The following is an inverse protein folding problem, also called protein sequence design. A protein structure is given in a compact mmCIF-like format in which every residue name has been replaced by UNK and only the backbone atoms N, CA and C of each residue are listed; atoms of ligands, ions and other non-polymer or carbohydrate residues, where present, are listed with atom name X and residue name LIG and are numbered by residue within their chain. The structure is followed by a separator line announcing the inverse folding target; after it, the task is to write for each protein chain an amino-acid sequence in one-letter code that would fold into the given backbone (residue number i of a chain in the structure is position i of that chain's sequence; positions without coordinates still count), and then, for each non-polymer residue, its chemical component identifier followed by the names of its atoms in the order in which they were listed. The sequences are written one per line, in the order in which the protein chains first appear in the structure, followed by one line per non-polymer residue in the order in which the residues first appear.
data_IF_911411277635
#
_entry.id   IF_911411277635
#
_cell.length_a   1.000
_cell.length_b   1.000
_cell.length_c   1.000
_cell.angle_alpha   90.00
_cell.angle_beta   90.00
_cell.angle_gamma   90.00
#
_symmetry.space_group_name_H-M   'P 1'
#
loop_
_entity.id
_entity.type
_entity.pdbx_description
1 polymer ?
#
# COMPACT_ATOMS: atom_id res chain seq x y z
N UNK A 1 -11.10 -15.31 -18.62
CA UNK A 1 -9.61 -14.83 -17.99
C UNK A 1 -9.41 -14.48 -16.77
N UNK A 2 -8.41 -14.68 -15.90
CA UNK A 2 -8.03 -13.89 -14.66
C UNK A 2 -8.53 -13.01 -14.60
N UNK A 3 -9.38 -12.03 -13.73
CA UNK A 3 -9.93 -11.08 -13.60
C UNK A 3 -8.63 -10.13 -13.01
N UNK A 4 -7.28 -10.68 -11.78
CA UNK A 4 -6.52 -10.34 -11.94
C UNK A 4 -5.71 -9.20 -12.86
N UNK A 5 -5.55 -9.98 -14.47
CA UNK A 5 -5.12 -9.08 -15.21
C UNK A 5 -5.14 -8.07 -15.91
N UNK A 6 -6.86 -8.14 -15.80
CA UNK A 6 -7.32 -6.51 -16.15
C UNK A 6 -6.93 -5.65 -14.75
N UNK A 7 -6.86 -6.05 -13.99
CA UNK A 7 -6.64 -4.84 -12.98
C UNK A 7 -4.70 -4.64 -12.58
N UNK A 8 -4.21 -5.45 -13.13
CA UNK A 8 -2.44 -5.19 -13.13
C UNK A 8 -2.32 -4.27 -14.78
N UNK A 9 -2.84 -4.80 -15.48
CA UNK A 9 -3.13 -3.92 -17.42
C UNK A 9 -3.79 -2.37 -16.81
N UNK A 10 -4.62 -2.33 -16.20
CA UNK A 10 -5.25 -0.70 -15.68
C UNK A 10 -4.18 -0.19 -14.52
N UNK A 11 -3.59 -0.72 -13.42
CA UNK A 11 -2.74 -0.17 -12.82
C UNK A 11 -1.76 -0.03 -13.44
N UNK A 12 -0.87 -0.48 -14.74
CA UNK A 12 0.09 -0.40 -15.54
C UNK A 12 -0.30 0.87 -16.32
N UNK A 13 -1.28 1.06 -16.68
CA UNK A 13 -1.72 2.34 -17.44
C UNK A 13 -2.12 3.39 -17.13
N UNK A 14 -2.69 3.18 -15.84
CA UNK A 14 -2.87 4.79 -15.08
C UNK A 14 -1.35 5.11 -13.86
N UNK A 15 -0.58 3.95 -13.66
CA UNK A 15 0.55 3.90 -12.25
C UNK A 15 -0.09 4.77 -11.10
N UNK A 16 0.74 4.36 -10.15
CA UNK A 16 0.20 4.29 -8.84
C UNK A 16 -0.13 5.18 -8.35
N UNK A 17 -0.91 5.04 -7.26
CA UNK A 17 -1.79 6.80 -6.64
C UNK A 17 -2.38 8.11 -7.85
N UNK A 18 -2.81 6.92 -8.87
CA UNK A 18 -3.43 8.25 -9.75
C UNK A 18 -4.76 8.26 -9.36
N UNK A 19 -5.08 9.64 -9.33
CA UNK A 19 -6.53 10.49 -8.98
C UNK A 19 -7.88 10.29 -9.63
N UNK A 20 -7.40 9.75 -11.00
CA UNK A 20 -7.91 9.66 -12.08
C UNK A 20 -8.54 7.89 -11.91
N UNK A 21 -8.48 7.41 -11.11
CA UNK A 21 -8.92 6.07 -10.94
C UNK A 21 -10.09 5.92 -10.57
N UNK A 22 -10.35 6.26 -9.08
CA UNK A 22 -11.88 6.36 -8.75
C UNK A 22 -12.94 6.88 -9.36
N UNK A 23 -12.64 8.21 -10.64
CA UNK A 23 -13.68 8.68 -11.53
C UNK A 23 -13.24 7.43 -12.84
N UNK A 24 -12.48 6.81 -13.14
CA UNK A 24 -12.74 5.85 -14.26
C UNK A 24 -13.40 4.50 -13.91
N UNK A 25 -13.71 4.34 -12.55
CA UNK A 25 -14.01 3.22 -12.15
C UNK A 25 -15.53 3.44 -12.02
N UNK A 26 -15.83 4.61 -11.74
CA UNK A 26 -17.14 4.96 -11.55
C UNK A 26 -18.03 4.68 -12.85
N UNK A 27 -16.65 5.53 -14.00
CA UNK A 27 -17.69 5.29 -15.59
C UNK A 27 -17.57 3.50 -16.08
N UNK A 28 -16.40 2.73 -15.74
CA UNK A 28 -16.08 1.59 -15.52
C UNK A 28 -15.95 0.86 -14.54
N UNK A 29 -16.41 0.44 -14.04
CA UNK A 29 -16.50 -0.33 -12.56
C UNK A 29 -15.63 -1.95 -13.17
N UNK A 30 -15.70 -2.92 -14.18
CA UNK A 30 -15.13 -3.60 -14.37
C UNK A 30 -14.18 -3.47 -15.52
N UNK A 31 -12.51 -3.49 -14.67
CA UNK A 31 -11.49 -3.16 -15.92
C UNK A 31 -11.93 -4.46 -17.44
N UNK A 32 -11.66 -5.53 -16.80
CA UNK A 32 -12.60 -6.47 -18.22
C UNK A 32 -13.31 -5.90 -18.86
N UNK A 33 -15.03 -5.25 -18.48
CA UNK A 33 -15.70 -4.60 -20.08
C UNK A 33 -15.01 -3.45 -20.62
N UNK A 34 -14.10 -2.69 -19.85
CA UNK A 34 -13.23 -1.48 -20.01
C UNK A 34 -12.28 -1.80 -21.56
N UNK A 35 -11.39 -3.08 -21.26
CA UNK A 35 -10.71 -3.85 -22.25
C UNK A 35 -11.83 -4.02 -23.29
N UNK A 36 -12.72 -4.60 -23.08
CA UNK A 36 -13.86 -5.24 -24.26
C UNK A 36 -13.90 -3.92 -24.97
N UNK A 37 -14.09 -2.89 -24.86
CA UNK A 37 -15.03 -1.47 -25.10
C UNK A 37 -13.61 -1.14 -26.01
N UNK A 38 -12.20 -0.89 -25.44
CA UNK A 38 -11.06 -0.08 -26.19
C UNK A 38 -10.87 -0.98 -27.53
N UNK A 39 -10.81 -2.67 -27.32
CA UNK A 39 -10.69 -3.58 -28.60
C UNK A 39 -12.00 -3.27 -29.62
N UNK A 40 -13.10 -2.74 -29.26
CA UNK A 40 -14.00 -2.68 -30.02
C UNK A 40 -13.90 -0.85 -30.84
N UNK A 41 -12.70 -0.24 -30.59
CA UNK A 41 -12.39 0.83 -31.45
C UNK A 41 -12.89 2.17 -30.32
N UNK A 42 -13.41 2.18 -28.70
CA UNK A 42 -13.53 3.40 -28.01
C UNK A 42 -12.46 3.77 -27.40
N UNK A 43 -12.68 5.32 -27.88
CA UNK A 43 -11.62 6.18 -27.18
C UNK A 43 -11.31 6.45 -25.98
N UNK A 44 -10.19 5.93 -25.20
CA UNK A 44 -10.25 6.69 -23.72
C UNK A 44 -10.38 7.66 -23.36
N UNK A 45 -10.86 8.15 -22.16
CA UNK A 45 -11.19 9.69 -21.92
C UNK A 45 -10.33 10.61 -21.82
N UNK A 46 -10.94 11.95 -22.42
CA UNK A 46 -9.28 13.04 -22.64
C UNK A 46 -8.67 13.41 -21.46
N UNK A 47 -9.51 12.91 -19.87
CA UNK A 47 -8.85 13.63 -18.76
C UNK A 47 -7.83 12.21 -18.43
N UNK A 48 -7.71 11.29 -18.89
CA UNK A 48 -6.40 10.75 -18.63
C UNK A 48 -5.21 10.88 -20.03
N UNK A 49 -4.41 10.78 -19.35
CA UNK A 49 -2.95 11.42 -19.83
C UNK A 49 -2.78 10.54 -21.05
N UNK A 50 -2.26 10.82 -22.42
CA UNK A 50 -1.80 10.68 -23.13
C UNK A 50 -1.21 9.33 -23.29
N UNK A 51 0.21 9.04 -22.44
CA UNK A 51 0.47 7.81 -22.28
C UNK A 51 -0.77 6.32 -21.93
N UNK A 52 -1.05 6.82 -20.96
CA UNK A 52 -2.61 5.95 -20.02
C UNK A 52 -3.08 5.63 -21.59
N UNK A 53 -3.30 6.56 -22.58
CA UNK A 53 -4.59 6.10 -23.38
C UNK A 53 -3.69 5.43 -24.49
N UNK A 54 -2.66 5.39 -24.78
CA UNK A 54 -1.68 4.66 -25.75
C UNK A 54 -1.36 3.17 -25.24
N UNK A 55 -1.12 3.06 -23.70
CA UNK A 55 -0.77 1.86 -23.48
C UNK A 55 -1.89 1.11 -23.01
N UNK A 56 -3.27 1.97 -22.76
CA UNK A 56 -4.42 0.77 -23.14
C UNK A 56 -5.15 0.47 -24.31
N UNK A 57 -4.44 1.07 -25.75
CA UNK A 57 -5.19 0.97 -26.98
C UNK A 57 -3.26 -0.49 -27.17
N UNK A 58 -2.43 -0.33 -27.11
CA UNK A 58 -1.40 -0.76 -27.44
C UNK A 58 -1.09 -2.30 -26.69
N UNK A 59 -1.29 -2.78 -25.36
CA UNK A 59 -1.34 -3.26 -24.34
C UNK A 59 -2.25 -4.37 -24.03
N UNK A 60 -2.57 -5.50 -24.07
CA UNK A 60 -3.31 -6.44 -23.67
C UNK A 60 -2.99 -6.94 -22.48
N UNK A 61 -4.62 -7.10 -21.70
CA UNK A 61 -4.14 -7.87 -19.89
C UNK A 61 -3.26 -8.79 -20.27
N UNK A 62 -2.91 -10.17 -21.02
CA UNK A 62 -2.64 -11.11 -21.26
C UNK A 62 -0.93 -11.29 -21.30
N UNK A 63 -0.76 -9.96 -21.44
CA UNK A 63 1.38 -9.32 -21.07
C UNK A 63 1.44 -9.23 -19.66
N UNK A 64 0.59 -9.29 -18.87
CA UNK A 64 0.57 -8.56 -17.66
C UNK A 64 1.17 -10.33 -16.78
N UNK A 65 0.75 -11.67 -17.42
CA UNK A 65 0.94 -13.03 -16.75
C UNK A 65 2.17 -13.20 -16.33
N UNK A 66 2.98 -12.35 -17.11
CA UNK A 66 4.71 -12.66 -16.51
C UNK A 66 4.87 -11.97 -15.43
N UNK A 67 4.29 -10.94 -14.72
CA UNK A 67 4.16 -10.04 -13.82
C UNK A 67 3.50 -11.03 -12.72
N UNK A 68 2.24 -11.99 -12.99
CA UNK A 68 1.29 -12.38 -12.16
C UNK A 68 2.39 -13.21 -11.74
N UNK A 69 2.53 -14.74 -12.63
CA UNK A 69 3.77 -15.14 -12.32
C UNK A 69 4.81 -15.04 -11.46
N UNK A 70 5.59 -14.06 -11.62
CA UNK A 70 6.71 -13.69 -10.97
C UNK A 70 6.28 -13.29 -9.44
N UNK A 71 5.12 -13.00 -8.94
CA UNK A 71 4.32 -12.27 -7.99
C UNK A 71 4.46 -14.27 -7.03
N UNK A 72 3.49 -15.20 -8.24
CA UNK A 72 3.26 -16.51 -7.53
C UNK A 72 5.07 -17.04 -7.03
N UNK A 73 6.17 -16.91 -7.70
CA UNK A 73 7.32 -17.43 -8.35
C UNK A 73 7.84 -16.66 -6.31
N UNK A 74 7.41 -15.60 -5.60
CA UNK A 74 8.02 -15.16 -4.62
C UNK A 74 7.05 -14.80 -3.67
N UNK A 75 5.91 -15.74 -3.72
CA UNK A 75 5.23 -15.78 -2.53
C UNK A 75 4.78 -14.63 -2.41
N UNK A 76 4.01 -13.97 -3.25
CA UNK A 76 3.33 -12.19 -3.17
C UNK A 76 2.30 -12.42 -3.48
N UNK A 77 0.81 -12.60 -2.56
CA UNK A 77 -0.30 -12.07 -3.13
C UNK A 77 -0.43 -10.53 -3.59
N UNK A 78 -1.57 -10.84 -4.30
CA UNK A 78 -2.30 -9.48 -5.72
C UNK A 78 -3.31 -9.27 -4.75
N UNK A 79 -3.49 -8.36 -4.09
CA UNK A 79 -5.00 -7.66 -3.90
C UNK A 79 -5.75 -6.69 -4.98
N UNK A 80 -7.07 -7.16 -5.22
CA UNK A 80 -7.55 -5.77 -6.37
C UNK A 80 -9.29 -5.21 -5.83
N UNK A 81 -9.54 -4.32 -5.80
CA UNK A 81 -10.55 -3.91 -5.68
C UNK A 81 -11.50 -4.91 -5.46
N UNK A 82 -11.61 -6.07 -6.78
CA UNK A 82 -12.66 -6.83 -6.65
C UNK A 82 -12.40 -8.26 -5.68
N UNK A 83 -10.92 -8.14 -5.18
CA UNK A 83 -10.63 -9.72 -4.11
C UNK A 83 -11.29 -9.27 -2.83
N UNK A 84 -11.60 -10.44 -2.42
CA UNK A 84 -12.33 -10.83 -0.72
C UNK A 84 -11.31 -9.90 0.22
N UNK A 85 -10.26 -9.95 0.26
CA UNK A 85 -9.23 -9.50 1.36
C UNK A 85 -8.86 -8.37 1.04
N UNK A 86 -9.15 -7.22 -0.29
CA UNK A 86 -8.94 -5.97 -0.38
C UNK A 86 -8.99 -5.17 0.89
N UNK A 87 -8.50 -4.79 1.40
CA UNK A 87 -8.85 -3.13 2.74
C UNK A 87 -9.99 -2.27 2.10
N UNK A 88 -11.24 -2.52 2.60
CA UNK A 88 -12.39 -2.31 2.75
C UNK A 88 -12.35 -0.72 3.00
N UNK A 89 -11.61 -0.54 3.89
CA UNK A 89 -10.93 1.00 4.20
C UNK A 89 -10.71 2.07 3.03
N UNK A 90 -9.60 1.03 2.26
CA UNK A 90 -8.54 1.84 1.05
C UNK A 90 -9.97 2.12 -0.09
N UNK A 91 -10.56 1.35 -0.64
CA UNK A 91 -11.89 1.66 -1.54
C UNK A 91 -12.28 2.64 -1.41
N UNK A 92 -12.27 4.09 0.00
CA UNK A 92 -12.90 5.16 -0.27
C UNK A 92 -11.85 6.56 -0.45
N UNK A 93 -10.72 6.06 -0.41
CA UNK A 93 -9.71 7.09 -1.17
C UNK A 93 -9.63 7.57 -2.58
N UNK A 94 -9.90 8.61 -2.99
CA UNK A 94 -10.06 9.46 -4.32
C UNK A 94 -9.15 9.08 -5.04
N UNK A 95 -7.75 8.53 -4.59
CA UNK A 95 -6.39 7.75 -5.16
C UNK A 95 -6.37 6.50 -5.19
N UNK A 96 -7.43 5.24 -4.66
CA UNK A 96 -7.46 3.67 -4.25
C UNK A 96 -6.56 3.15 -5.00
N UNK A 97 -5.74 2.71 -4.53
CA UNK A 97 -4.59 1.23 -5.28
C UNK A 97 -5.45 0.68 -5.64
N UNK A 98 -5.28 0.57 -7.15
CA UNK A 98 -5.76 -0.55 -8.05
C UNK A 98 -5.39 -1.82 -8.19
N UNK A 99 -3.90 -1.92 -7.22
CA UNK A 99 -3.59 -3.29 -6.99
C UNK A 99 -2.71 -2.91 -5.85
N UNK A 100 -2.52 -3.82 -5.01
CA UNK A 100 -1.38 -4.54 -3.85
C UNK A 100 -0.42 -5.20 -3.96
N UNK A 101 -0.10 -5.18 -4.02
CA UNK A 101 1.53 -6.00 -3.75
C UNK A 101 1.70 -6.67 -2.42
N UNK A 102 1.85 -7.92 -1.88
CA UNK A 102 1.53 -8.03 -0.40
C UNK A 102 2.37 -9.46 -0.26
N UNK A 103 2.83 -9.15 1.12
CA UNK A 103 3.47 -10.48 1.87
C UNK A 103 3.23 -10.88 2.86
N UNK A 104 3.13 -11.84 3.69
CA UNK A 104 2.53 -12.36 4.82
C UNK A 104 1.13 -12.69 4.84
N UNK A 105 0.40 -12.30 5.94
CA UNK A 105 -1.13 -12.77 6.09
C UNK A 105 -2.34 -11.19 5.52
N UNK A 106 -2.94 -11.51 4.43
CA UNK A 106 -4.02 -10.56 4.31
C UNK A 106 -5.53 -10.84 5.03
N UNK A 107 -5.56 -11.78 5.37
CA UNK A 107 -6.73 -11.31 6.47
C UNK A 107 -6.62 -10.78 7.63
N UNK A 108 -5.29 -10.21 7.90
CA UNK A 108 -5.03 -8.78 9.31
C UNK A 108 -5.69 -7.66 8.41
N UNK A 109 -6.10 -7.46 7.07
CA UNK A 109 -6.39 -6.14 6.72
C UNK A 109 -7.70 -5.52 6.67
N UNK A 110 -8.80 -6.74 7.73
CA UNK A 110 -10.45 -6.32 7.46
C UNK A 110 -10.38 -6.78 9.07
N UNK A 111 -11.76 -5.98 9.60
CA UNK A 111 -11.81 -6.76 10.83
C UNK A 111 -11.48 -5.87 11.91
N UNK A 112 -10.37 -5.24 11.81
CA UNK A 112 -9.79 -4.94 13.02
C UNK A 112 -10.08 -3.60 13.22
N UNK A 113 -9.65 -3.31 14.33
CA UNK A 113 -9.17 -1.52 14.25
C UNK A 113 -7.80 -1.10 13.88
N UNK A 114 -7.96 -0.14 13.46
CA UNK A 114 -6.43 0.28 12.92
C UNK A 114 -5.66 1.59 13.73
N UNK A 115 -4.80 1.60 14.15
CA UNK A 115 -4.09 2.88 13.88
C UNK A 115 -2.59 3.40 13.52
N UNK A 116 -2.39 4.27 12.75
CA UNK A 116 -1.36 4.73 12.07
C UNK A 116 -0.24 5.22 12.86
N UNK A 117 0.89 4.60 13.37
CA UNK A 117 2.12 5.34 14.36
C UNK A 117 3.33 5.81 13.33
N UNK A 118 3.25 7.14 13.32
CA UNK A 118 3.48 8.24 12.25
C UNK A 118 5.02 8.72 12.84
N UNK A 119 5.85 9.29 12.34
CA UNK A 119 6.73 10.07 13.22
C UNK A 119 8.37 10.77 12.17
N UNK A 120 8.92 11.23 13.18
CA UNK A 120 10.30 11.94 12.41
C UNK A 120 11.44 9.60 12.75
N UNK A 121 12.12 10.25 11.35
CA UNK A 121 13.15 9.18 11.46
C UNK A 121 14.43 8.76 11.99
N UNK A 122 14.27 10.42 12.98
CA UNK A 122 15.34 10.65 13.79
C UNK A 122 14.77 11.18 14.92
N UNK A 123 14.03 10.07 15.96
CA UNK A 123 13.61 10.47 17.36
C UNK A 123 14.07 10.98 18.48
N UNK A 124 13.75 11.80 19.55
CA UNK A 124 14.40 11.81 20.64
C UNK A 124 14.33 10.56 21.40
N UNK A 125 14.83 10.25 22.55
CA UNK A 125 14.98 9.30 23.89
C UNK A 125 13.31 9.64 24.21
N UNK A 126 12.73 10.54 23.95
CA UNK A 126 11.06 10.54 24.59
C UNK A 126 10.18 9.93 23.62
N UNK A 127 10.68 10.54 22.64
CA UNK A 127 9.85 10.45 21.05
C UNK A 127 9.79 8.64 20.95
N UNK A 128 10.91 7.87 21.00
CA UNK A 128 10.91 6.43 20.82
C UNK A 128 10.10 5.97 22.08
N UNK A 129 10.26 6.56 23.30
CA UNK A 129 9.72 5.39 24.68
C UNK A 129 7.87 6.20 24.93
N UNK A 130 7.80 7.12 23.91
CA UNK A 130 6.45 7.57 23.98
C UNK A 130 5.64 6.60 22.65
N UNK A 131 6.40 6.82 22.15
CA UNK A 131 5.48 6.12 20.52
C UNK A 131 5.45 4.03 21.16
N UNK A 132 6.50 3.89 21.32
CA UNK A 132 6.70 2.31 22.07
C UNK A 132 5.30 2.32 22.74
N UNK A 133 5.64 3.18 24.12
CA UNK A 133 4.81 3.02 24.82
C UNK A 133 2.94 3.07 24.87
N UNK A 134 2.93 3.74 23.60
CA UNK A 134 1.15 3.71 22.84
C UNK A 134 0.91 2.95 22.11
N UNK A 135 2.14 2.08 21.30
CA UNK A 135 2.15 1.23 20.35
C UNK A 135 2.20 -0.05 20.84
N UNK A 136 2.82 -0.43 21.87
CA UNK A 136 2.61 -1.55 22.59
C UNK A 136 1.11 -1.54 23.36
N UNK A 137 0.89 -0.39 24.06
CA UNK A 137 -0.57 -0.51 24.98
C UNK A 137 -1.50 -0.73 24.24
N UNK A 138 -1.57 0.05 22.95
CA UNK A 138 -2.74 -0.22 21.57
C UNK A 138 -2.48 -1.77 20.60
N UNK A 139 -1.61 -2.26 20.86
CA UNK A 139 -1.20 -3.82 20.15
C UNK A 139 -1.93 -4.36 21.53
N UNK A 140 -1.37 -4.61 23.14
CA UNK A 140 -2.40 -5.65 23.65
C UNK A 140 -3.71 -5.43 23.68
N UNK A 141 -4.27 -4.31 23.08
CA UNK A 141 -5.88 -4.21 23.45
C UNK A 141 -6.39 -4.59 21.97
N UNK A 142 -5.54 -5.40 21.00
CA UNK A 142 -6.20 -5.94 19.51
C UNK A 142 -5.74 -4.91 18.43
N UNK A 143 -5.57 -3.82 18.66
CA UNK A 143 -5.31 -2.49 18.08
C UNK A 143 -4.23 -2.97 16.86
N UNK A 144 -4.24 -2.81 15.67
CA UNK A 144 -3.48 -2.95 14.62
C UNK A 144 -2.60 -1.54 14.13
N UNK A 145 -1.30 -1.89 14.37
CA UNK A 145 -0.70 -0.90 14.54
C UNK A 145 -0.15 -1.08 12.95
N UNK A 146 -0.51 0.39 12.41
CA UNK A 146 -0.12 0.24 10.52
C UNK A 146 0.79 1.41 10.49
N UNK A 147 1.99 1.54 9.95
CA UNK A 147 3.29 2.46 9.47
C UNK A 147 3.55 1.70 8.71
N UNK A 148 4.94 2.88 8.12
CA UNK A 148 5.60 2.38 6.85
C UNK A 148 7.00 1.63 7.04
N UNK A 149 7.36 0.83 8.09
CA UNK A 149 8.44 0.37 8.40
C UNK A 149 9.82 0.97 7.75
N UNK A 150 9.66 2.34 7.99
CA UNK A 150 10.88 3.08 8.55
C UNK A 150 11.23 3.34 9.31
N UNK A 151 13.19 3.87 9.19
CA UNK A 151 13.42 4.20 10.48
C UNK A 151 13.09 5.26 11.32
N UNK A 152 13.50 5.05 12.66
CA UNK A 152 12.72 5.59 14.12
C UNK A 152 11.36 5.39 14.42
N UNK A 153 10.34 5.93 14.30
CA UNK A 153 9.01 5.85 14.90
C UNK A 153 7.91 4.85 14.22
N UNK A 154 8.49 4.73 12.67
CA UNK A 154 7.32 3.94 12.01
C UNK A 154 7.71 2.68 12.56
N UNK A 155 9.64 2.41 12.63
CA UNK A 155 10.10 1.17 13.14
C UNK A 155 9.71 0.92 14.56
N UNK A 156 9.97 1.74 15.65
CA UNK A 156 9.43 1.42 16.79
C UNK A 156 8.02 1.06 17.33
N UNK A 157 7.02 1.99 16.35
CA UNK A 157 5.20 1.02 16.71
C UNK A 157 5.65 -0.08 15.92
N UNK A 158 6.02 -0.50 14.84
CA UNK A 158 5.73 -1.96 14.03
C UNK A 158 6.72 -3.17 15.40
N UNK A 159 7.73 -2.49 15.91
CA UNK A 159 8.56 -3.13 17.00
C UNK A 159 7.80 -3.59 18.32
N UNK A 160 7.06 -2.22 18.78
CA UNK A 160 6.23 -2.83 19.65
C UNK A 160 4.98 -3.83 20.12
N UNK A 161 4.50 -3.44 18.53
CA UNK A 161 3.41 -4.28 18.49
C UNK A 161 3.99 -6.12 17.95
N UNK A 162 4.81 -6.44 17.47
CA UNK A 162 5.68 -7.53 17.75
C UNK A 162 5.91 -7.71 18.69
N UNK A 163 6.36 -7.13 19.69
CA UNK A 163 6.85 -7.57 21.34
C UNK A 163 5.74 -7.60 22.08
N UNK A 164 4.60 -7.28 22.00
CA UNK A 164 3.19 -7.51 22.19
C UNK A 164 2.86 -8.82 21.82
N UNK A 165 3.44 -9.53 20.79
CA UNK A 165 2.97 -10.71 20.00
C UNK A 165 1.49 -10.30 18.93
N UNK A 166 1.33 -9.27 18.39
CA UNK A 166 0.14 -9.10 17.86
C UNK A 166 0.71 -8.56 16.65
N UNK A 167 -0.58 -8.76 15.19
CA UNK A 167 -0.27 -8.34 14.11
C UNK A 167 -0.22 -6.57 14.16
N UNK A 168 0.74 -6.26 12.74
CA UNK A 168 0.60 -5.31 12.46
C UNK A 168 0.81 -5.00 11.05
N UNK A 169 0.08 -3.79 10.09
CA UNK A 169 0.81 -4.07 9.00
C UNK A 169 1.48 -2.75 8.63
N UNK A 170 2.45 -2.89 7.23
CA UNK A 170 3.23 -2.16 6.79
C UNK A 170 2.80 -1.84 5.47
N UNK A 171 3.06 -0.80 4.79
CA UNK A 171 3.05 -0.17 3.70
C UNK A 171 4.78 0.18 3.63
N UNK A 172 5.03 -0.39 2.12
CA UNK A 172 6.33 0.35 1.42
C UNK A 172 5.84 1.50 0.58
N UNK A 173 7.27 2.20 -0.08
CA UNK A 173 7.27 2.94 -0.84
C UNK A 173 8.51 2.75 -1.90
N UNK A 174 8.83 1.10 -1.87
CA UNK A 174 9.52 0.62 -2.29
C UNK A 174 9.11 -0.94 -3.30
N UNK A 175 9.61 -1.35 -4.01
CA UNK A 175 9.42 -2.52 -4.61
C UNK A 175 8.76 -3.61 -3.47
N UNK A 176 7.63 -4.41 -3.58
CA UNK A 176 7.61 -5.12 -2.32
C UNK A 176 8.38 -5.97 -1.81
N UNK A 177 9.33 -6.39 -2.62
CA UNK A 177 10.01 -7.46 -2.54
C UNK A 177 11.42 -6.67 -1.61
N UNK A 178 11.44 -5.66 -1.84
CA UNK A 178 12.52 -4.57 -1.27
C UNK A 178 11.97 -4.16 -0.11
N UNK A 179 13.06 -4.63 0.69
CA UNK A 179 12.81 -3.68 2.24
C UNK A 179 14.02 -2.49 2.46
N UNK A 180 13.27 -1.52 3.08
CA UNK A 180 14.26 -0.01 3.09
C UNK A 180 13.12 0.44 4.35
N UNK A 181 14.30 0.69 5.58
CA UNK A 181 15.25 0.57 5.21
C UNK A 181 16.33 -0.68 5.44
N UNK A 182 16.82 -1.19 5.01
CA UNK A 182 17.81 -2.38 5.47
C UNK A 182 17.75 -3.19 6.60
N UNK A 183 18.06 -1.92 8.12
CA UNK A 183 17.84 -2.33 9.14
C UNK A 183 16.85 -2.91 9.98
N UNK A 184 15.61 -2.91 8.85
CA UNK A 184 14.00 -3.10 9.49
C UNK A 184 13.96 -4.41 8.75
N UNK A 185 14.87 -5.10 7.89
CA UNK A 185 14.95 -6.84 7.68
C UNK A 185 14.14 -7.68 8.91
N UNK A 186 14.67 -7.79 9.34
CA UNK A 186 14.68 -8.85 10.79
C UNK A 186 13.09 -8.39 11.26
N UNK A 187 13.02 -6.98 10.92
CA UNK A 187 11.67 -6.74 11.79
C UNK A 187 10.53 -7.22 10.76
N UNK A 188 10.85 -7.30 9.49
CA UNK A 188 9.67 -7.09 8.42
C UNK A 188 8.96 -8.67 8.78
N UNK A 189 10.23 -9.28 8.72
CA UNK A 189 10.40 -11.27 8.93
C UNK A 189 9.32 -11.46 10.11
N UNK A 190 9.67 -10.65 11.17
CA UNK A 190 8.76 -10.87 12.69
C UNK A 190 7.42 -11.23 12.59
N UNK A 191 7.32 -9.49 11.47
CA UNK A 191 5.75 -9.01 11.68
C UNK A 191 5.06 -10.00 10.71
N UNK A 192 5.70 -10.41 9.64
CA UNK A 192 4.91 -11.43 8.72
C UNK A 192 4.89 -12.85 9.61
N UNK A 193 5.90 -13.50 10.50
CA UNK A 193 5.71 -14.45 10.97
C UNK A 193 4.54 -14.60 12.03
N UNK A 194 4.36 -13.16 12.62
CA UNK A 194 2.80 -12.64 13.74
C UNK A 194 2.06 -13.15 13.00
N UNK A 195 1.51 -13.08 11.53
CA UNK A 195 0.17 -12.89 10.87
C UNK A 195 -0.21 -11.60 10.01
N UNK A 196 0.75 -10.76 10.38
CA UNK A 196 0.79 -9.06 9.54
C UNK A 196 0.85 -8.95 8.31
N UNK A 197 1.10 -8.09 8.11
CA UNK A 197 1.17 -7.98 6.19
C UNK A 197 2.15 -6.66 5.94
N UNK A 198 2.75 -6.99 4.73
CA UNK A 198 3.54 -6.23 4.16
C UNK A 198 3.34 -5.28 2.47
N UNK A 199 2.55 -4.54 2.46
CA UNK A 199 2.17 -4.09 1.33
C UNK A 199 2.95 -2.92 0.32
N UNK A 200 2.69 -3.37 -0.66
CA UNK A 200 3.43 -2.06 -1.75
C UNK A 200 2.06 -1.88 -3.39
N UNK A 201 2.13 -0.69 -3.42
CA UNK A 201 1.75 -0.43 -5.17
C UNK A 201 3.08 -0.80 -5.93
N UNK A 202 4.23 -1.19 -5.79
CA UNK A 202 5.10 -1.03 -6.65
C UNK A 202 5.25 -2.73 -6.74
N UNK A 203 5.09 -3.79 -7.87
CA UNK A 203 5.54 -4.72 -7.94
C UNK A 203 7.13 -5.33 -7.70
N UNK A 204 7.03 -6.59 -7.42
CA UNK A 204 8.54 -6.81 -7.44
C UNK A 204 9.96 -6.94 -8.67
N UNK A 205 11.00 -6.36 -8.27
CA UNK A 205 11.65 -5.95 -9.24
C UNK A 205 11.39 -4.63 -9.73
N UNK A 206 10.60 -3.59 -9.31
CA UNK A 206 10.35 -1.97 -9.68
C UNK A 206 11.38 -1.28 -9.37
N UNK A 207 12.02 -0.87 -10.44
CA UNK A 207 13.25 0.14 -10.50
C UNK A 207 12.63 1.61 -10.92
N UNK A 208 11.91 1.79 -11.20
CA UNK A 208 11.28 3.28 -11.47
C UNK A 208 11.61 4.00 -10.30
N UNK A 209 11.31 5.45 -10.70
CA UNK A 209 12.16 6.59 -10.20
C UNK A 209 11.41 6.63 -8.64
N UNK A 210 11.95 6.38 -7.62
CA UNK A 210 11.75 6.40 -6.00
C UNK A 210 11.59 7.91 -5.45
N UNK A 211 11.89 8.60 -6.22
CA UNK A 211 11.13 9.93 -5.66
C UNK A 211 9.14 10.30 -6.12
N UNK A 212 9.47 10.63 -4.37
CA UNK A 212 7.86 11.07 -4.38
C UNK A 212 7.02 9.65 -3.87
N UNK A 213 7.74 8.47 -3.63
CA UNK A 213 7.08 7.26 -3.64
C UNK A 213 6.29 6.92 -2.44
N UNK A 214 7.34 7.67 -0.98
CA UNK A 214 7.53 7.62 0.20
C UNK A 214 6.56 8.21 0.73
N UNK A 215 6.29 9.48 -0.06
CA UNK A 215 5.07 10.09 -0.11
C UNK A 215 3.62 9.69 -0.62
N UNK A 216 3.57 9.41 -1.68
CA UNK A 216 2.70 8.74 -2.39
C UNK A 216 2.20 7.60 -1.02
N UNK A 217 2.95 6.76 -0.98
CA UNK A 217 2.22 5.47 0.09
C UNK A 217 1.75 6.26 1.55
N UNK A 218 2.44 7.69 1.87
CA UNK A 218 1.48 7.42 3.38
C UNK A 218 0.07 7.71 3.09
N UNK A 219 -0.55 8.13 1.94
CA UNK A 219 -2.13 7.98 1.47
C UNK A 219 -2.59 6.55 2.47
N UNK A 220 -1.80 5.50 2.16
CA UNK A 220 -2.38 4.13 2.50
C UNK A 220 -2.32 3.74 3.60
N UNK A 221 -1.34 4.47 4.68
CA UNK A 221 -1.22 4.71 6.48
C UNK A 221 -2.03 4.99 6.81
N UNK A 222 -2.80 6.52 6.43
CA UNK A 222 -3.81 7.11 6.62
C UNK A 222 -5.12 6.49 6.11
N UNK A 223 -5.05 6.01 4.93
CA UNK A 223 -6.68 5.02 4.25
C UNK A 223 -6.53 4.02 5.22
N UNK A 224 -6.06 3.08 5.15
CA UNK A 224 -6.18 2.03 6.31
C UNK A 224 -6.49 2.28 8.28
N UNK A 225 -6.27 3.39 8.32
CA UNK A 225 -6.72 4.13 9.75
C UNK A 225 -7.60 4.39 10.06
N UNK A 226 -8.20 4.71 11.16
CA UNK A 226 -8.95 5.42 12.08
C UNK A 226 -8.78 6.50 12.60
N UNK A 227 -7.35 6.34 13.36
CA UNK A 227 -6.36 7.70 13.90
C UNK A 227 -5.35 7.33 13.04
N UNK A 228 -4.66 9.19 13.36
CA UNK A 228 -2.55 8.90 13.23
C UNK A 228 -2.48 9.05 14.58
N UNK A 229 -1.96 8.54 14.80
CA UNK A 229 -0.97 8.89 16.82
C UNK A 229 0.44 9.47 15.96
N UNK A 230 1.18 10.70 16.30
CA UNK A 230 2.16 11.69 16.13
C UNK A 230 3.54 11.43 16.88
N UNK A 231 3.58 10.65 17.59
CA UNK A 231 4.62 10.79 18.54
C UNK A 231 5.81 11.70 19.01
N UNK A 232 6.45 12.00 18.07
CA UNK A 232 7.08 13.47 17.36
C UNK A 232 7.49 13.61 15.88
N UNK A 233 6.96 14.92 15.84
CA UNK A 233 7.64 15.23 14.23
C UNK A 233 8.05 16.64 14.27
N UNK A 234 8.78 17.16 13.37
CA UNK A 234 9.33 18.40 12.69
C UNK A 234 8.38 19.16 12.27
N UNK A 235 8.07 20.42 11.88
CA UNK A 235 7.30 21.10 11.71
C UNK A 235 7.15 21.31 9.92
N UNK A 236 8.18 20.56 9.37
CA UNK A 236 8.54 20.68 8.01
C UNK A 236 8.82 19.35 7.79
N UNK A 237 8.03 18.10 7.66
CA UNK A 237 8.74 16.62 7.50
C UNK A 237 7.58 15.48 6.67
N UNK A 238 8.17 14.91 6.38
CA UNK A 238 7.17 13.86 5.77
C UNK A 238 5.70 13.45 6.53
N UNK A 239 6.23 13.40 7.76
CA UNK A 239 5.08 12.84 8.87
C UNK A 239 4.01 13.64 8.65
N UNK A 240 4.08 15.15 8.58
CA UNK A 240 2.81 16.31 8.13
C UNK A 240 2.26 15.87 6.56
N UNK A 241 3.00 15.19 5.93
CA UNK A 241 1.84 14.63 4.53
C UNK A 241 1.37 13.44 5.21
N UNK A 242 1.75 12.45 5.45
CA UNK A 242 0.81 11.28 6.19
C UNK A 242 -0.01 12.35 7.14
N UNK A 243 0.00 13.09 7.76
CA UNK A 243 -1.37 13.95 8.20
C UNK A 243 -2.72 14.46 7.65
N UNK A 244 -1.74 15.29 6.63
CA UNK A 244 -2.68 16.02 6.06
C UNK A 244 -3.82 14.99 4.79
N UNK A 245 -3.47 13.49 4.70
CA UNK A 245 -4.19 12.18 4.25
C UNK A 245 -5.20 11.83 5.36
N UNK A 246 -5.21 12.26 6.85
CA UNK A 246 -6.32 11.70 7.42
C UNK A 246 -7.52 12.98 7.66
#
# INVERSE_FOLDING_TARGET
MDSTLYWLWLAEALGSGCRLASRLLEEYPDPAELYGQVKAGWNPPEYLSAKAREFMQAVAPAQMAGLKKRCDDLNIFILTPDSADYPQRLRNLPDLPLVLYGTGNPACLNGRRYVGMVGTRRPTKYGLSACRDLSLTMAERGVVIVSGLAEGLDGAGHRAAVEAGQQTVAFLGTAINKTFPAVNVTLRTELEALGGAVLSEYPPDYTGKMTGTFLARNRLIAGLSEALCVAEARTRSGTLNTVSHA
#
